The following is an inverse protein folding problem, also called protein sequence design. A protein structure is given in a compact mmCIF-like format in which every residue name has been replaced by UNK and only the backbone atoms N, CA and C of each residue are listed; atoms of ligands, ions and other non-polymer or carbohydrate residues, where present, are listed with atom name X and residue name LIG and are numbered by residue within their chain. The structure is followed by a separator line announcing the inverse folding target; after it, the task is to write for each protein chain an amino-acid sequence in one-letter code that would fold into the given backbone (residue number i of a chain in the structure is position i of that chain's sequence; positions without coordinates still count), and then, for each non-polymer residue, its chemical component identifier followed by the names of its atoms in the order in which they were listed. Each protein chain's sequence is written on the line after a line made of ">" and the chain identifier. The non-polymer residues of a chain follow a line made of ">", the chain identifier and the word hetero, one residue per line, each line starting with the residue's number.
data_IF_977718873656
#
_entry.id   IF_977718873656
#
_cell.length_a   1.000
_cell.length_b   1.000
_cell.length_c   1.000
_cell.angle_alpha   90.00
_cell.angle_beta   90.00
_cell.angle_gamma   90.00
#
_symmetry.space_group_name_H-M   'P 1'
#
loop_
_entity.id
_entity.type
_entity.pdbx_description
1 polymer ?
#
# COMPACT_ATOMS: atom_id res chain seq x y z
N UNK A 1 0.09 -9.24 -34.46
CA UNK A 1 1.21 -10.18 -33.52
C UNK A 1 1.30 -11.21 -33.27
N UNK A 2 2.43 -11.83 -32.76
CA UNK A 2 2.78 -12.80 -32.64
C UNK A 2 2.31 -13.65 -30.99
N UNK A 3 1.37 -14.49 -30.70
CA UNK A 3 1.44 -14.76 -29.35
C UNK A 3 2.33 -15.80 -29.18
N UNK A 4 2.70 -15.57 -27.71
CA UNK A 4 3.47 -16.18 -26.70
C UNK A 4 2.58 -17.06 -25.70
N UNK A 5 3.41 -18.26 -25.66
CA UNK A 5 2.08 -19.18 -25.16
C UNK A 5 2.75 -19.81 -23.90
N UNK A 6 4.21 -19.60 -23.89
CA UNK A 6 5.46 -20.06 -22.85
C UNK A 6 6.43 -18.98 -22.56
N UNK A 7 6.80 -19.40 -21.01
CA UNK A 7 8.01 -18.38 -20.29
C UNK A 7 9.05 -18.12 -21.04
N UNK A 8 9.94 -19.23 -21.42
CA UNK A 8 10.70 -19.17 -22.93
C UNK A 8 10.25 -18.49 -24.16
N UNK A 9 9.22 -18.53 -24.53
CA UNK A 9 8.63 -17.57 -25.51
C UNK A 9 9.22 -16.23 -25.47
N UNK A 10 8.56 -15.47 -24.73
CA UNK A 10 8.62 -14.43 -24.05
C UNK A 10 9.70 -14.42 -23.77
N UNK A 11 10.36 -14.83 -22.88
CA UNK A 11 12.08 -14.16 -22.66
C UNK A 11 12.65 -14.34 -23.83
N UNK A 12 12.71 -14.84 -24.88
CA UNK A 12 13.37 -14.46 -26.10
C UNK A 12 12.58 -13.59 -26.94
N UNK A 13 11.44 -13.18 -26.59
CA UNK A 13 11.08 -12.50 -27.24
C UNK A 13 11.52 -10.51 -26.76
N UNK A 14 11.50 -10.61 -25.17
CA UNK A 14 12.14 -9.46 -24.14
C UNK A 14 13.50 -9.21 -24.96
N UNK A 15 14.84 -10.12 -24.88
CA UNK A 15 15.42 -10.17 -25.39
C UNK A 15 15.75 -9.22 -26.89
N UNK A 16 15.29 -10.16 -27.59
CA UNK A 16 15.51 -9.53 -29.25
C UNK A 16 14.97 -8.62 -29.70
N UNK A 17 13.79 -7.75 -28.74
CA UNK A 17 13.50 -6.39 -29.01
C UNK A 17 13.95 -5.68 -27.87
N UNK A 18 14.96 -6.08 -27.17
CA UNK A 18 15.82 -5.02 -26.24
C UNK A 18 14.84 -4.71 -25.02
N UNK A 19 13.46 -5.18 -24.92
CA UNK A 19 12.24 -5.11 -23.36
C UNK A 19 13.22 -3.97 -22.46
N UNK A 20 12.63 -3.57 -22.15
CA UNK A 20 12.80 -2.79 -20.49
C UNK A 20 12.25 -3.99 -19.13
N UNK A 21 11.18 -4.50 -20.10
CA UNK A 21 10.69 -5.50 -19.21
C UNK A 21 11.65 -6.66 -18.56
N UNK A 22 11.35 -7.40 -17.92
CA UNK A 22 11.87 -8.42 -17.31
C UNK A 22 11.05 -9.54 -17.45
N UNK A 23 11.11 -10.52 -17.28
CA UNK A 23 10.25 -12.19 -17.06
C UNK A 23 9.54 -11.94 -16.10
N UNK A 24 9.77 -11.56 -15.19
CA UNK A 24 9.00 -11.68 -13.80
C UNK A 24 7.67 -10.94 -13.81
N UNK A 25 7.31 -10.27 -14.98
CA UNK A 25 6.17 -9.59 -15.10
C UNK A 25 4.96 -10.06 -16.04
N UNK A 26 5.30 -11.07 -16.41
CA UNK A 26 4.71 -11.93 -17.23
C UNK A 26 4.32 -13.52 -16.03
N UNK A 27 2.98 -13.72 -16.06
CA UNK A 27 2.60 -15.17 -15.55
C UNK A 27 1.51 -15.74 -16.67
N UNK A 28 1.66 -16.81 -16.58
CA UNK A 28 0.83 -18.55 -17.18
C UNK A 28 -0.05 -18.95 -17.02
N UNK A 29 -0.05 -19.06 -15.52
CA UNK A 29 -1.02 -19.48 -13.97
C UNK A 29 -2.54 -19.08 -15.06
N UNK A 30 -3.00 -20.65 -15.23
CA UNK A 30 -4.38 -20.24 -15.39
C UNK A 30 -5.20 -19.86 -14.76
N UNK A 31 -5.23 -19.75 -13.31
CA UNK A 31 -5.76 -19.26 -12.12
C UNK A 31 -5.68 -17.60 -12.47
N UNK A 32 -4.71 -17.21 -12.13
CA UNK A 32 -4.06 -15.84 -12.28
C UNK A 32 -5.46 -14.99 -13.23
N UNK A 33 -6.33 -14.07 -12.91
CA UNK A 33 -7.38 -13.59 -14.14
C UNK A 33 -6.75 -12.00 -13.74
N UNK A 34 -6.02 -12.15 -14.86
CA UNK A 34 -5.64 -10.76 -15.29
C UNK A 34 -6.40 -9.94 -16.23
N UNK A 35 -7.67 -9.81 -16.20
CA UNK A 35 -8.85 -8.91 -16.47
C UNK A 35 -9.18 -8.29 -15.02
N UNK A 36 -8.84 -8.86 -13.73
CA UNK A 36 -9.31 -8.26 -12.69
C UNK A 36 -7.87 -7.94 -11.70
N UNK A 37 -8.73 -6.25 -11.25
CA UNK A 37 -7.52 -5.63 -10.88
C UNK A 37 -8.13 -5.95 -9.36
N UNK A 38 -7.41 -5.94 -8.10
CA UNK A 38 -7.53 -5.69 -6.88
C UNK A 38 -7.82 -4.02 -6.57
N UNK A 39 -8.99 -3.70 -6.68
CA UNK A 39 -9.72 -2.58 -6.64
C UNK A 39 -9.86 -2.16 -4.85
N UNK A 40 -8.81 -1.83 -4.12
CA UNK A 40 -9.57 -1.71 -2.59
C UNK A 40 -10.34 -0.43 -3.01
N UNK A 41 -11.32 -0.93 -2.51
CA UNK A 41 -12.33 -0.20 -1.93
C UNK A 41 -11.69 0.48 0.07
N UNK A 42 -10.70 1.08 -0.13
CA UNK A 42 -10.06 1.19 0.72
C UNK A 42 -11.14 2.45 1.55
N UNK A 43 -11.29 2.16 2.94
CA UNK A 43 -12.60 2.98 3.51
C UNK A 43 -11.07 3.99 4.16
N UNK A 44 -11.30 5.34 3.89
CA UNK A 44 -10.30 6.23 4.46
C UNK A 44 -11.32 6.75 5.94
N UNK A 45 -10.81 5.95 7.00
CA UNK A 45 -11.34 6.01 8.53
C UNK A 45 -10.80 7.58 9.16
N UNK A 46 -10.17 8.11 8.84
CA UNK A 46 -9.90 9.57 9.33
C UNK A 46 -8.86 9.98 7.97
N UNK A 47 -8.93 11.28 7.66
CA UNK A 47 -8.28 12.37 6.92
C UNK A 47 -7.36 12.66 7.17
N UNK A 48 -7.16 13.22 8.57
CA UNK A 48 -6.33 13.87 8.98
C UNK A 48 -5.82 13.64 10.41
N UNK A 49 -5.13 12.38 11.18
CA UNK A 49 -5.18 12.40 12.65
C UNK A 49 -3.85 13.45 13.18
N UNK A 50 -3.34 13.96 12.28
CA UNK A 50 -2.93 15.52 12.99
C UNK A 50 -3.88 16.76 13.42
N UNK A 51 -4.82 16.74 12.65
CA UNK A 51 -5.54 17.70 13.17
C UNK A 51 -5.08 18.97 12.75
N UNK A 52 -4.21 18.93 11.53
CA UNK A 52 -3.57 20.02 11.11
C UNK A 52 -2.38 20.67 11.69
N UNK A 53 -1.58 19.70 12.91
CA UNK A 53 -0.69 20.25 13.37
C UNK A 53 0.28 20.24 12.75
N UNK A 54 0.85 19.46 11.56
CA UNK A 54 1.52 18.67 10.74
C UNK A 54 1.61 19.90 9.24
N UNK A 55 2.16 19.99 8.32
CA UNK A 55 2.09 20.77 7.50
C UNK A 55 1.48 19.93 6.26
N UNK A 56 1.64 18.94 6.19
CA UNK A 56 0.44 17.72 5.36
C UNK A 56 -0.41 17.07 6.00
N UNK A 57 -1.83 16.58 5.96
CA UNK A 57 -2.83 15.80 6.26
C UNK A 57 -2.05 14.32 6.11
N UNK A 58 -2.15 13.90 7.57
CA UNK A 58 -1.57 12.47 7.84
C UNK A 58 -3.22 11.46 7.43
N UNK A 59 -3.76 10.68 6.94
CA UNK A 59 -4.59 10.40 6.55
C UNK A 59 -4.63 8.82 7.31
N UNK A 60 -5.90 7.91 7.70
CA UNK A 60 -5.59 6.43 8.18
C UNK A 60 -6.58 6.18 6.83
N UNK A 61 -6.17 4.86 6.88
CA UNK A 61 -7.07 3.59 5.62
C UNK A 61 -7.28 2.81 6.85
N UNK A 62 -8.16 1.65 6.75
CA UNK A 62 -7.86 0.35 6.57
C UNK A 62 -8.48 -0.36 5.19
N UNK A 63 -8.01 -1.40 4.89
CA UNK A 63 -8.09 -2.08 3.79
C UNK A 63 -8.87 -3.56 4.32
N UNK A 64 -8.06 -3.97 5.96
CA UNK A 64 -8.24 -5.55 6.34
C UNK A 64 -9.69 -5.65 6.41
N UNK A 65 -10.45 -5.00 7.83
CA UNK A 65 -11.19 -5.38 8.46
C UNK A 65 -12.55 -4.53 7.86
N UNK A 66 -12.87 -4.78 6.62
CA UNK A 66 -14.16 -4.37 6.29
C UNK A 66 -15.33 -4.19 6.51
N UNK A 67 -15.82 -5.02 7.73
CA UNK A 67 -17.37 -5.30 8.44
C UNK A 67 -17.23 -4.44 8.95
N UNK A 68 -19.13 -3.47 9.32
CA UNK A 68 -18.91 -2.92 10.27
C UNK A 68 -19.27 -3.76 11.42
N UNK A 69 -18.68 -3.09 12.54
CA UNK A 69 -18.33 -3.78 14.06
C UNK A 69 -17.22 -4.22 14.17
N UNK A 70 -15.91 -4.44 12.85
CA UNK A 70 -14.98 -4.77 13.58
C UNK A 70 -14.16 -3.75 12.64
N UNK A 71 -14.64 -2.81 12.16
CA UNK A 71 -13.71 -1.42 12.08
C UNK A 71 -13.19 -1.02 13.46
N UNK A 72 -12.32 -1.33 14.17
CA UNK A 72 -11.88 -0.56 15.31
C UNK A 72 -11.16 0.94 15.03
N UNK A 73 -12.15 2.07 15.17
CA UNK A 73 -11.24 3.13 14.98
C UNK A 73 -10.05 2.95 15.94
N UNK A 74 -9.13 4.08 15.68
CA UNK A 74 -8.35 4.35 17.04
C UNK A 74 -8.43 4.67 17.86
N UNK A 75 -8.27 3.93 18.92
CA UNK A 75 -8.61 4.14 20.74
C UNK A 75 -8.45 5.98 20.45
N UNK A 76 -9.68 7.12 21.23
CA UNK A 76 -8.98 8.09 21.08
C UNK A 76 -7.47 8.38 21.83
N UNK A 77 -6.85 9.32 21.38
CA UNK A 77 -5.48 10.00 21.64
C UNK A 77 -5.06 11.32 20.90
N UNK A 78 -4.81 11.74 21.95
CA UNK A 78 -4.21 13.54 21.64
C UNK A 78 -2.77 13.43 20.83
N UNK A 79 -3.32 13.67 19.69
CA UNK A 79 -1.52 13.92 18.77
C UNK A 79 -0.96 14.88 19.06
N UNK A 80 0.50 15.07 18.94
CA UNK A 80 1.26 15.83 19.49
C UNK A 80 2.41 15.88 18.26
N UNK A 81 3.09 16.62 17.77
CA UNK A 81 4.28 17.34 16.94
C UNK A 81 5.49 17.32 17.99
N UNK A 82 5.63 17.76 19.05
CA UNK A 82 6.93 18.29 20.69
C UNK A 82 6.89 16.97 21.09
N UNK A 83 7.86 16.29 21.81
CA UNK A 83 8.04 15.20 22.82
C UNK A 83 7.97 15.99 24.34
N UNK A 84 6.88 15.55 24.61
CA UNK A 84 6.57 16.17 25.82
C UNK A 84 7.00 15.13 26.87
N UNK A 85 8.37 15.65 27.53
CA UNK A 85 8.85 14.22 28.45
C UNK A 85 7.80 14.01 29.63
N UNK A 86 8.13 13.13 29.98
CA UNK A 86 7.33 12.18 31.01
C UNK A 86 8.13 12.36 32.37
N UNK A 87 7.45 12.15 33.58
CA UNK A 87 7.84 11.84 34.52
C UNK A 87 9.03 11.36 34.93
N UNK A 88 10.46 11.55 34.88
CA UNK A 88 11.18 10.69 35.50
C UNK A 88 12.38 10.53 33.95
N UNK A 89 11.76 11.56 32.97
CA UNK A 89 12.83 11.65 31.90
C UNK A 89 13.94 12.69 32.26
N UNK A 90 15.08 12.52 31.74
CA UNK A 90 15.95 13.56 31.96
C UNK A 90 15.98 14.22 30.91
N UNK A 91 16.05 15.53 30.63
CA UNK A 91 15.53 16.46 30.07
C UNK A 91 17.17 16.69 29.63
N UNK A 92 17.77 16.75 28.68
CA UNK A 92 19.17 17.17 27.82
C UNK A 92 18.66 18.97 28.01
N UNK A 93 18.99 19.79 28.74
CA UNK A 93 19.72 21.01 29.20
C UNK A 93 20.82 21.53 27.56
#
# INVERSE_FOLDING_TARGET
>A
GRKLLTQTQVDNYLHETKSKLTIELFVYDSKVNVKQHYCPDGKIINSDISSGQENIPISVVNEIDKEPGKIEEPSTFTYRVERTPVAGVNMVT
#
